data_IF_719125048140
#
_entry.id   IF_719125048140
#
_cell.length_a   1.000
_cell.length_b   1.000
_cell.length_c   1.000
_cell.angle_alpha   90.00
_cell.angle_beta   90.00
_cell.angle_gamma   90.00
#
_symmetry.space_group_name_H-M   'P 1'
#
loop_
_entity.id
_entity.type
_entity.pdbx_description
1 polymer ?
#
# COMPACT_ATOMS: atom_id res chain seq x y z
N UNK A 1 8.70 -8.30 4.80
CA UNK A 1 8.74 -6.67 4.92
C UNK A 1 7.37 -6.40 5.37
N UNK A 2 6.68 -5.72 6.17
CA UNK A 2 5.16 -5.02 5.71
C UNK A 2 5.45 -3.38 5.61
N UNK A 3 4.67 -3.02 4.70
CA UNK A 3 4.94 -1.53 4.58
C UNK A 3 3.04 -0.86 4.66
N UNK A 4 3.08 0.05 5.20
CA UNK A 4 1.87 0.89 5.39
C UNK A 4 1.06 1.40 3.93
N UNK A 5 -0.04 1.11 4.49
CA UNK A 5 -1.33 1.70 3.46
C UNK A 5 -1.55 3.21 3.96
N UNK A 6 -1.58 3.92 3.11
CA UNK A 6 -1.97 5.59 3.12
C UNK A 6 -3.10 6.20 2.28
N UNK A 7 -3.99 6.95 2.73
CA UNK A 7 -4.83 7.44 2.07
C UNK A 7 -4.30 8.31 0.80
N UNK A 8 -4.51 9.10 0.10
CA UNK A 8 -3.89 9.75 -0.93
C UNK A 8 -5.06 10.53 -1.80
N UNK A 9 -4.91 11.94 -1.85
CA UNK A 9 -5.95 12.63 -3.12
C UNK A 9 -5.21 13.97 -3.77
N UNK A 10 -5.77 14.07 -4.36
CA UNK A 10 -5.46 15.84 -4.85
C UNK A 10 -5.17 17.07 -3.79
N UNK A 11 -4.10 17.87 -4.13
CA UNK A 11 -4.06 18.82 -2.94
C UNK A 11 -5.33 19.51 -2.30
N UNK A 12 -5.83 20.43 -3.38
CA UNK A 12 -6.89 20.98 -3.40
C UNK A 12 -8.48 19.98 -2.61
N UNK A 13 -8.47 18.69 -2.44
CA UNK A 13 -9.45 17.64 -2.55
C UNK A 13 -10.24 18.35 -1.20
N UNK A 14 -11.39 17.85 -0.37
CA UNK A 14 -11.76 18.02 0.82
C UNK A 14 -12.09 17.34 1.66
N UNK A 15 -10.90 16.58 1.92
CA UNK A 15 -10.35 15.69 2.62
C UNK A 15 -9.61 16.52 3.71
N UNK A 16 -9.47 16.27 5.27
CA UNK A 16 -8.82 16.32 6.38
C UNK A 16 -8.43 15.89 7.30
N UNK A 17 -7.09 16.01 7.59
CA UNK A 17 -6.60 14.50 8.58
C UNK A 17 -7.49 13.89 9.70
N UNK A 18 -7.25 13.40 9.86
CA UNK A 18 -7.90 11.93 10.93
C UNK A 18 -9.13 11.87 10.06
N UNK A 19 -9.59 12.03 9.08
CA UNK A 19 -10.78 11.68 8.52
C UNK A 19 -11.09 10.06 8.68
N UNK A 20 -12.36 9.99 9.22
CA UNK A 20 -12.70 8.87 9.27
C UNK A 20 -13.17 7.76 8.03
N UNK A 21 -13.15 6.45 7.88
CA UNK A 21 -13.64 5.47 6.77
C UNK A 21 -14.58 5.47 6.36
N UNK A 22 -15.88 6.34 7.50
CA UNK A 22 -17.10 6.58 7.43
C UNK A 22 -17.87 7.41 6.76
N UNK A 23 -16.86 8.73 6.94
CA UNK A 23 -17.32 10.02 6.21
C UNK A 23 -16.60 9.89 4.65
N UNK A 24 -16.06 9.14 3.93
CA UNK A 24 -15.39 8.85 2.65
C UNK A 24 -16.70 8.01 1.93
N UNK A 25 -16.63 8.94 0.48
CA UNK A 25 -18.08 8.12 -0.05
C UNK A 25 -16.80 6.92 -1.81
N UNK A 26 -17.02 6.07 -1.27
CA UNK A 26 -16.83 5.09 -2.35
C UNK A 26 -16.55 5.27 -3.46
N UNK A 27 -17.89 6.21 -4.19
CA UNK A 27 -17.70 6.91 -5.46
C UNK A 27 -16.95 8.00 -6.16
N UNK A 28 -16.18 8.07 -5.08
CA UNK A 28 -15.43 9.33 -5.20
C UNK A 28 -13.71 8.08 -5.25
N UNK A 29 -13.43 6.95 -4.85
CA UNK A 29 -12.23 6.38 -4.97
C UNK A 29 -11.73 5.22 -6.18
N UNK A 30 -10.46 5.35 -6.39
CA UNK A 30 -10.18 4.29 -7.46
C UNK A 30 -9.29 3.55 -6.53
N UNK A 31 -9.72 2.55 -6.77
CA UNK A 31 -9.80 1.10 -6.09
C UNK A 31 -9.01 0.48 -6.46
N UNK A 32 -7.76 -0.29 -5.96
CA UNK A 32 -7.41 -0.86 -5.83
C UNK A 32 -6.84 -2.05 -4.97
N UNK A 33 -6.70 -3.35 -4.88
CA UNK A 33 -7.53 -4.80 -4.08
C UNK A 33 -5.83 -5.05 -3.86
N UNK A 34 -4.72 -4.22 -2.46
CA UNK A 34 -3.54 -4.07 -1.98
C UNK A 34 -3.48 -5.69 -1.53
N UNK A 35 -4.13 -6.38 -0.98
CA UNK A 35 -4.15 -7.64 0.04
C UNK A 35 -5.38 -8.03 0.36
N UNK A 36 -5.44 -9.23 0.99
CA UNK A 36 -6.57 -10.16 1.39
C UNK A 36 -7.07 -8.99 2.95
N UNK A 37 -6.54 -8.62 3.57
CA UNK A 37 -6.16 -8.01 4.61
C UNK A 37 -7.15 -6.44 4.84
N UNK A 38 -6.49 -5.90 3.46
CA UNK A 38 -6.98 -4.54 2.82
C UNK A 38 -8.65 -5.18 2.39
N UNK A 39 -8.37 -6.19 1.89
CA UNK A 39 -10.10 -5.97 1.25
C UNK A 39 -11.16 -6.44 2.42
N UNK A 40 -10.48 -7.37 3.63
CA UNK A 40 -11.53 -7.01 4.68
C UNK A 40 -12.08 -5.89 5.05
N UNK A 41 -10.81 -4.64 5.68
CA UNK A 41 -11.02 -3.32 6.06
C UNK A 41 -11.72 -2.85 5.13
N UNK A 42 -12.02 -2.84 3.65
CA UNK A 42 -12.44 -2.04 2.80
C UNK A 42 -14.03 -2.85 2.50
N UNK A 43 -14.66 -4.40 2.81
CA UNK A 43 -15.54 -4.74 2.93
C UNK A 43 -16.39 -4.23 4.26
N UNK A 44 -15.67 -3.96 4.97
CA UNK A 44 -16.09 -3.85 6.55
C UNK A 44 -16.81 -2.29 6.50
N UNK A 45 -16.40 -1.22 6.10
CA UNK A 45 -16.38 0.32 5.46
C UNK A 45 -17.44 0.17 4.73
N UNK A 46 -17.29 -0.20 3.22
CA UNK A 46 -17.84 0.24 2.28
C UNK A 46 -19.04 -0.81 1.59
N UNK A 47 -18.85 -2.23 2.21
CA UNK A 47 -19.39 -3.44 1.88
C UNK A 47 -18.82 -4.05 1.12
N UNK A 48 -19.65 -5.17 0.70
CA UNK A 48 -19.25 -6.36 -0.52
C UNK A 48 -19.21 -5.98 -2.04
N UNK A 49 -19.42 -4.76 -2.45
CA UNK A 49 -20.27 -4.68 -3.81
C UNK A 49 -20.19 -2.77 -3.77
N UNK A 50 -19.12 -2.23 -3.44
CA UNK A 50 -18.96 -0.65 -3.35
C UNK A 50 -19.02 -0.17 -4.74
N UNK A 51 -19.79 0.96 -4.81
CA UNK A 51 -19.74 1.70 -6.39
C UNK A 51 -18.47 2.84 -6.41
N UNK A 52 -17.64 2.28 -6.78
CA UNK A 52 -16.22 2.14 -6.59
C UNK A 52 -15.93 3.77 -8.08
N UNK A 53 -15.17 4.68 -8.16
CA UNK A 53 -15.07 5.55 -9.44
C UNK A 53 -14.38 4.63 -10.26
N UNK A 54 -13.44 4.22 -10.55
CA UNK A 54 -12.38 3.21 -10.71
C UNK A 54 -12.41 2.35 -10.30
N UNK A 55 -11.87 0.95 -10.61
CA UNK A 55 -11.25 0.03 -10.49
C UNK A 55 -10.29 0.13 -10.95
N UNK A 56 -8.91 -0.23 -10.61
CA UNK A 56 -7.57 -0.81 -11.39
C UNK A 56 -7.11 -2.34 -10.42
N UNK A 57 -6.20 -2.67 -12.19
CA UNK A 57 -5.05 -3.55 -11.72
C UNK A 57 -3.87 -3.12 -11.98
N UNK A 58 -3.89 -2.13 -12.56
CA UNK A 58 -2.29 -1.73 -12.30
C UNK A 58 -1.93 -0.16 -12.61
N UNK A 59 -1.17 -0.08 -11.38
CA UNK A 59 -1.19 1.55 -10.95
C UNK A 59 -0.72 2.47 -12.38
N UNK A 60 -0.10 1.73 -13.17
CA UNK A 60 0.35 2.75 -14.25
C UNK A 60 -0.58 4.42 -14.08
N UNK A 61 -2.26 3.99 -14.56
CA UNK A 61 -3.15 5.27 -14.63
C UNK A 61 -3.44 5.78 -13.01
N UNK A 62 -3.06 4.94 -12.09
CA UNK A 62 -3.31 5.83 -10.84
C UNK A 62 -3.27 7.20 -10.43
N UNK A 63 -2.42 8.00 -11.19
CA UNK A 63 -1.77 9.02 -10.80
C UNK A 63 -2.72 10.31 -11.46
N UNK A 64 -2.95 9.72 -12.98
CA UNK A 64 -4.16 10.50 -13.87
C UNK A 64 -5.13 10.96 -13.20
N UNK A 65 -5.82 9.15 -12.97
CA UNK A 65 -6.98 9.61 -12.06
C UNK A 65 -7.48 10.54 -10.59
N UNK A 66 -6.26 10.17 -10.22
CA UNK A 66 -6.21 11.29 -8.99
C UNK A 66 -6.12 12.58 -9.40
N UNK A 67 -6.03 13.00 -10.57
CA UNK A 67 -6.82 14.15 -10.65
C UNK A 67 -8.52 14.67 -11.04
N UNK A 68 -9.18 13.46 -10.91
CA UNK A 68 -10.74 13.75 -11.13
C UNK A 68 -11.03 14.55 -9.80
N UNK A 69 -12.06 14.92 -9.86
CA UNK A 69 -12.53 15.49 -9.12
C UNK A 69 -13.23 14.95 -7.60
N UNK A 70 -12.60 15.16 -6.62
CA UNK A 70 -12.99 14.62 -5.18
C UNK A 70 -12.41 12.83 -4.97
N UNK A 71 -11.32 12.86 -5.93
CA UNK A 71 -10.58 11.19 -6.58
C UNK A 71 -9.74 10.92 -5.18
N UNK A 72 -9.66 9.95 -4.37
CA UNK A 72 -8.66 9.25 -3.54
C UNK A 72 -8.63 7.53 -3.70
N UNK A 73 -7.31 7.57 -3.14
CA UNK A 73 -6.96 6.29 -3.30
C UNK A 73 -6.53 5.45 -1.95
N UNK A 74 -6.64 4.53 -1.51
CA UNK A 74 -5.59 4.02 -0.67
C UNK A 74 -4.17 3.21 -1.31
N UNK A 75 -3.22 3.40 -1.17
CA UNK A 75 -1.78 3.04 -1.50
C UNK A 75 -0.83 2.61 -0.26
N UNK A 76 0.08 1.75 -1.05
CA UNK A 76 1.37 1.74 -0.06
C UNK A 76 2.01 2.68 0.10
N UNK A 77 2.85 3.28 1.40
CA UNK A 77 2.85 4.49 1.19
C UNK A 77 4.14 5.27 0.48
N UNK A 78 5.07 4.29 -0.04
CA UNK A 78 6.21 4.91 -0.46
C UNK A 78 5.71 4.96 -1.74
N UNK A 79 4.82 4.39 -2.38
CA UNK A 79 4.11 5.39 -3.69
C UNK A 79 3.53 6.72 -3.34
N UNK A 80 2.38 6.43 -2.74
CA UNK A 80 2.36 7.91 -1.81
C UNK A 80 2.99 9.01 -1.60
N UNK A 81 4.26 8.75 -1.07
CA UNK A 81 5.10 9.74 -0.96
C UNK A 81 5.66 10.39 -2.03
N UNK A 82 6.22 9.36 -2.58
CA UNK A 82 6.79 9.46 -4.44
C UNK A 82 5.56 10.67 -5.03
N UNK A 83 4.13 10.09 -4.91
CA UNK A 83 3.37 11.61 -5.55
C UNK A 83 3.50 12.66 -4.99
N UNK A 84 3.43 13.32 -3.58
CA UNK A 84 2.87 13.98 -3.00
C UNK A 84 4.51 14.80 -3.29
N UNK A 85 5.70 14.27 -3.49
CA UNK A 85 6.90 15.06 -3.25
C UNK A 85 6.99 15.74 -4.83
N UNK A 86 6.03 14.88 -6.16
CA UNK A 86 6.39 15.05 -7.42
C UNK A 86 5.05 15.89 -8.06
N UNK A 87 4.63 15.61 -7.54
CA UNK A 87 2.82 15.55 -8.29
C UNK A 87 2.03 16.51 -7.14
N UNK A 88 0.62 16.84 -7.91
CA UNK A 88 -0.31 17.96 -7.00
C UNK A 88 -1.05 17.28 -5.94
N UNK A 89 -0.55 15.69 -4.90
CA UNK A 89 -1.28 14.92 -4.19
C UNK A 89 -0.53 15.56 -2.75
N UNK A 90 -1.39 14.92 -2.07
CA UNK A 90 -1.09 14.92 -0.49
C UNK A 90 -1.41 13.18 0.13
N UNK A 91 -0.67 13.17 1.08
CA UNK A 91 -1.23 12.08 2.10
C UNK A 91 -2.04 12.90 3.62
N UNK A 92 -3.12 12.46 3.52
CA UNK A 92 -3.93 12.42 4.11
C UNK A 92 -4.03 11.43 5.59
N UNK A 93 -3.95 11.55 6.75
CA UNK A 93 -4.29 10.57 7.92
C UNK A 93 -5.36 9.90 7.86
N UNK A 94 -5.53 9.05 7.93
CA UNK A 94 -7.07 8.03 7.81
C UNK A 94 -6.95 7.69 9.35
N UNK A 95 -8.00 7.50 10.40
CA UNK A 95 -8.59 7.04 11.51
C UNK A 95 -8.66 5.79 11.03
N UNK A 96 -8.76 4.67 11.92
CA UNK A 96 -8.92 3.36 11.73
C UNK A 96 -8.77 2.64 10.06
N UNK A 97 -7.66 3.09 9.43
CA UNK A 97 -6.99 3.31 8.32
C UNK A 97 -6.85 1.58 8.06
N UNK A 98 -6.19 1.32 6.77
CA UNK A 98 -6.54 -0.82 6.83
C UNK A 98 -4.60 -0.69 7.79
N UNK A 99 -4.86 -1.87 7.87
CA UNK A 99 -3.62 -2.51 8.32
C UNK A 99 -2.42 -2.70 7.15
N UNK A 100 -0.81 -2.89 7.65
CA UNK A 100 0.23 -2.99 7.08
C UNK A 100 -0.12 -3.97 5.68
N UNK A 101 0.24 -4.20 4.54
CA UNK A 101 0.50 -5.30 3.84
C UNK A 101 1.56 -5.75 4.16
N UNK A 102 1.61 -7.15 4.01
CA UNK A 102 3.00 -7.97 3.85
C UNK A 102 3.36 -8.26 2.42
N UNK A 103 4.95 -7.97 2.28
CA UNK A 103 5.39 -8.55 0.93
C UNK A 103 6.05 -9.61 1.51
N UNK A 104 5.85 -10.87 0.47
CA UNK A 104 7.22 -11.64 1.16
C UNK A 104 8.35 -11.98 -0.51
N UNK A 105 9.20 -12.73 0.22
CA UNK A 105 10.20 -13.33 -1.06
C UNK A 105 10.19 -14.51 -1.15
N UNK A 106 10.12 -14.99 -2.44
CA UNK A 106 10.02 -16.54 -2.79
C UNK A 106 11.02 -16.79 -2.93
N UNK A 107 11.58 -17.53 -2.53
CA UNK A 107 12.46 -18.45 -3.68
C UNK A 107 12.14 -20.07 -3.37
N UNK A 108 13.28 -20.78 -4.83
CA UNK A 108 13.19 -22.11 -4.54
C UNK A 108 14.52 -22.70 -4.01
N UNK A 109 13.89 -23.80 -3.01
CA UNK A 109 14.85 -24.54 -1.99
C UNK A 109 16.13 -24.87 -2.73
N UNK A 110 15.71 -24.75 -3.97
CA UNK A 110 17.05 -25.66 -4.14
C UNK A 110 18.25 -24.37 -4.64
N UNK A 111 18.00 -23.27 -4.49
CA UNK A 111 18.82 -22.14 -4.92
C UNK A 111 18.92 -20.97 -3.20
N UNK A 112 17.91 -21.59 -2.63
CA UNK A 112 18.10 -20.82 -1.52
C UNK A 112 19.37 -20.76 -0.85
N UNK A 113 20.34 -21.67 -0.90
CA UNK A 113 22.25 -21.56 -0.12
C UNK A 113 23.01 -20.75 -1.48
N UNK A 114 22.22 -19.99 -2.41
CA UNK A 114 23.59 -19.91 -3.76
C UNK A 114 23.60 -18.51 -2.98
N UNK A 115 25.27 -17.77 -2.56
CA UNK A 115 25.62 -16.33 -2.34
C UNK A 115 24.98 -15.21 -2.35
N UNK A 116 25.05 -15.25 -3.83
CA UNK A 116 24.04 -13.68 -4.57
C UNK A 116 22.73 -13.43 -3.85
N UNK A 117 22.14 -15.03 -3.00
CA UNK A 117 20.66 -14.85 -2.72
C UNK A 117 21.11 -13.86 -1.40
N UNK A 118 21.76 -14.15 -0.70
CA UNK A 118 22.28 -13.82 0.62
C UNK A 118 22.82 -12.36 0.46
N UNK A 119 23.75 -12.32 -0.35
CA UNK A 119 24.37 -10.81 -0.56
C UNK A 119 22.87 -9.69 -1.04
N UNK A 120 22.36 -10.47 -2.21
CA UNK A 120 21.00 -9.54 -2.57
C UNK A 120 20.04 -9.06 -1.58
N UNK A 121 19.74 -10.15 -0.73
CA UNK A 121 19.15 -9.96 0.61
C UNK A 121 19.53 -8.87 1.83
N UNK A 122 20.62 -9.06 1.78
CA UNK A 122 21.23 -8.22 2.55
C UNK A 122 21.23 -6.38 2.47
N UNK A 123 21.44 -6.59 0.77
CA UNK A 123 21.32 -5.14 0.26
C UNK A 123 20.06 -4.67 0.68
N UNK A 124 19.32 -5.53 -0.09
CA UNK A 124 17.67 -5.12 0.00
C UNK A 124 17.30 -4.87 1.30
N UNK A 125 17.85 -5.24 2.55
CA UNK A 125 17.53 -5.48 4.05
C UNK A 125 18.24 -3.35 4.04
N UNK A 126 18.99 -3.62 4.07
CA UNK A 126 19.74 -2.02 3.89
C UNK A 126 19.36 -1.47 3.19
N UNK A 127 18.56 -1.52 2.32
CA UNK A 127 18.22 -0.13 1.43
C UNK A 127 16.60 0.09 2.30
N UNK A 128 15.90 -1.01 2.39
CA UNK A 128 14.33 -0.68 3.01
C UNK A 128 14.46 -0.46 4.34
N UNK A 129 15.56 -0.89 5.53
CA UNK A 129 15.61 -0.61 6.50
C UNK A 129 15.78 0.55 6.90
N UNK A 130 16.00 1.97 6.11
CA UNK A 130 15.91 3.22 6.23
C UNK A 130 14.58 3.85 5.71
N UNK A 131 13.36 2.94 5.04
CA UNK A 131 12.27 3.38 4.78
C UNK A 131 11.71 3.81 6.00
N UNK A 132 11.02 4.79 6.68
CA UNK A 132 10.37 4.82 7.93
C UNK A 132 8.77 4.05 8.05
N UNK A 133 8.08 4.22 6.68
CA UNK A 133 7.04 3.50 6.47
C UNK A 133 7.27 1.60 5.91
N UNK A 134 8.36 1.03 5.99
CA UNK A 134 8.09 -0.19 5.59
C UNK A 134 8.61 -1.00 7.33
N UNK A 135 8.39 -1.73 7.51
CA UNK A 135 9.22 -2.54 9.18
C UNK A 135 9.45 -3.94 8.31
N UNK A 136 10.36 -4.02 8.75
CA UNK A 136 11.46 -5.59 8.63
C UNK A 136 10.61 -6.54 9.36
N UNK A 137 9.93 -7.09 9.12
CA UNK A 137 9.75 -8.54 9.63
C UNK A 137 10.85 -9.67 10.26
N UNK A 138 10.77 -10.12 11.12
CA UNK A 138 11.83 -10.84 10.97
C UNK A 138 11.74 -11.93 10.36
N UNK A 139 13.25 -12.32 9.91
CA UNK A 139 13.02 -13.30 8.79
C UNK A 139 13.66 -14.67 9.39
N UNK A 140 12.92 -15.29 10.03
CA UNK A 140 13.07 -16.66 10.15
C UNK A 140 12.51 -17.66 9.34
N UNK A 141 13.47 -18.00 8.68
CA UNK A 141 13.81 -18.89 7.33
C UNK A 141 13.05 -19.98 8.44
N UNK A 142 11.89 -20.72 7.65
CA UNK A 142 11.53 -22.16 8.28
C UNK A 142 12.18 -22.70 7.31
N UNK A 143 13.49 -23.59 7.66
CA UNK A 143 14.42 -24.21 6.80
C UNK A 143 13.39 -25.41 7.33
N UNK A 144 12.80 -26.06 6.68
CA UNK A 144 12.28 -27.29 7.07
C UNK A 144 13.37 -28.23 7.06
N UNK A 145 13.32 -28.57 8.45
CA UNK A 145 14.51 -29.73 8.24
C UNK A 145 14.00 -30.81 7.73
N UNK A 146 15.00 -31.64 6.71
CA UNK A 146 14.44 -32.92 6.45
C UNK A 146 13.86 -34.04 6.64
#
# INVERSE_FOLDING_TARGET
LSEQLVFVCEEDAPYQDGILPSQLDSADEIYIPWSNTFLMWHDYWFGNDPKVKVMLDNMALLRQLLDLKNAWAIMPATLGRKLAEKENCRIVSIENGPEYRTCYAIMNDQRSEHPLIDDFLNELLKTVGNIPEIRLLDLTFRRKNP
#
